data_IF_311809422411
#
_entry.id   IF_311809422411
#
_cell.length_a   1.000
_cell.length_b   1.000
_cell.length_c   1.000
_cell.angle_alpha   90.00
_cell.angle_beta   90.00
_cell.angle_gamma   90.00
#
_symmetry.space_group_name_H-M   'P 1'
#
loop_
_entity.id
_entity.type
_entity.pdbx_description
1 polymer ?
#
# COMPACT_ATOMS: atom_id res chain seq x y z
N UNK A 1 -25.57 0.98 -13.76
CA UNK A 1 -26.93 0.74 -13.66
C UNK A 1 -27.27 0.95 -11.87
N UNK A 2 -26.88 -0.21 -10.95
CA UNK A 2 -26.95 0.23 -9.32
C UNK A 2 -26.13 1.34 -8.49
N UNK A 3 -24.89 1.75 -9.18
CA UNK A 3 -24.30 3.08 -8.89
C UNK A 3 -25.29 4.22 -8.88
N UNK A 4 -26.28 4.33 -10.50
CA UNK A 4 -26.70 5.71 -10.99
C UNK A 4 -28.04 5.72 -10.01
N UNK A 5 -28.66 4.32 -9.93
CA UNK A 5 -29.96 4.32 -8.57
C UNK A 5 -29.27 4.88 -7.33
N UNK A 6 -28.58 4.22 -7.13
CA UNK A 6 -28.29 4.39 -5.14
C UNK A 6 -28.20 6.33 -5.15
N UNK A 7 -27.16 6.87 -5.82
CA UNK A 7 -26.75 8.18 -6.44
C UNK A 7 -28.13 9.13 -6.53
N UNK A 8 -28.84 8.89 -6.96
CA UNK A 8 -29.75 9.77 -7.36
C UNK A 8 -31.19 10.21 -6.20
N UNK A 9 -30.92 8.32 -5.40
CA UNK A 9 -32.06 8.48 -4.07
C UNK A 9 -30.98 9.10 -3.19
N UNK A 10 -29.92 9.08 -2.92
CA UNK A 10 -29.27 9.58 -1.95
C UNK A 10 -28.80 11.13 -1.96
N UNK A 11 -28.40 11.71 -3.25
CA UNK A 11 -28.26 13.07 -3.22
C UNK A 11 -29.64 14.31 -3.65
N UNK A 12 -30.66 13.24 -4.28
CA UNK A 12 -32.01 14.37 -4.90
C UNK A 12 -31.31 14.49 -6.24
N UNK A 13 -30.80 13.91 -6.86
CA UNK A 13 -30.22 14.83 -8.09
C UNK A 13 -30.93 14.01 -9.30
N UNK A 14 -31.70 15.06 -9.92
CA UNK A 14 -32.63 14.66 -11.26
C UNK A 14 -31.50 14.90 -12.18
N UNK A 15 -31.70 13.87 -13.67
CA UNK A 15 -31.21 14.44 -14.90
C UNK A 15 -30.06 12.92 -15.37
N UNK A 16 -29.63 13.47 -16.52
CA UNK A 16 -28.48 12.12 -17.20
C UNK A 16 -27.18 12.43 -16.49
N UNK A 17 -26.61 10.82 -16.17
CA UNK A 17 -24.91 11.40 -16.39
C UNK A 17 -24.51 12.12 -17.68
N UNK A 18 -23.84 13.15 -17.66
CA UNK A 18 -22.74 14.01 -18.41
C UNK A 18 -21.69 13.08 -18.98
N UNK A 19 -20.81 12.47 -18.06
CA UNK A 19 -19.59 12.01 -18.08
C UNK A 19 -19.38 10.92 -17.01
N UNK A 20 -18.97 9.48 -17.36
CA UNK A 20 -18.77 8.78 -16.22
C UNK A 20 -17.04 8.18 -16.44
N UNK A 21 -15.91 7.53 -15.69
CA UNK A 21 -15.32 6.49 -15.54
C UNK A 21 -15.36 5.72 -14.36
N UNK A 22 -15.27 4.37 -15.09
CA UNK A 22 -14.77 3.57 -14.01
C UNK A 22 -13.52 3.20 -13.81
N UNK A 23 -12.85 3.23 -12.84
CA UNK A 23 -11.20 2.24 -12.72
C UNK A 23 -11.14 1.16 -11.47
N UNK A 24 -11.14 -0.09 -11.58
CA UNK A 24 -11.07 -1.24 -11.00
C UNK A 24 -9.85 -1.26 -10.17
N UNK A 25 -9.31 -1.79 -9.03
CA UNK A 25 -8.57 -1.69 -8.24
C UNK A 25 -8.63 -3.15 -7.82
N UNK A 26 -8.09 -3.67 -8.77
CA UNK A 26 -7.83 -5.45 -8.60
C UNK A 26 -6.66 -5.65 -7.15
N UNK A 27 -7.08 -5.93 -6.24
CA UNK A 27 -5.59 -6.66 -5.55
C UNK A 27 -4.68 -5.11 -4.78
N UNK A 28 -5.37 -3.74 -4.58
CA UNK A 28 -4.88 -2.62 -4.64
C UNK A 28 -4.96 -2.49 -3.09
N UNK A 29 -5.64 -2.58 -2.31
CA UNK A 29 -5.95 -2.58 -1.03
C UNK A 29 -5.42 -3.60 -0.46
N UNK A 30 -4.23 -3.60 0.40
CA UNK A 30 -3.44 -4.60 1.23
C UNK A 30 -4.23 -4.59 2.98
N UNK A 31 -4.65 -6.13 2.81
CA UNK A 31 -5.80 -6.28 4.21
C UNK A 31 -4.64 -6.74 5.41
N UNK A 32 -4.49 -6.31 6.20
CA UNK A 32 -3.85 -6.37 7.53
C UNK A 32 -4.59 -6.86 8.31
N UNK A 33 -4.13 -8.71 8.63
CA UNK A 33 -4.87 -9.27 9.46
C UNK A 33 -4.24 -9.23 10.82
N UNK A 34 -5.06 -9.87 11.80
CA UNK A 34 -4.27 -9.46 12.63
C UNK A 34 -2.95 -10.61 13.00
N UNK A 35 -1.74 -10.21 13.87
CA UNK A 35 -0.72 -10.26 13.65
C UNK A 35 0.32 -10.24 12.24
N UNK A 36 -0.05 -9.35 11.66
CA UNK A 36 0.16 -8.49 10.28
C UNK A 36 2.18 -7.65 10.69
N UNK A 37 1.77 -7.27 11.86
CA UNK A 37 3.51 -6.79 12.53
C UNK A 37 4.44 -7.54 12.88
N UNK A 38 4.52 -8.75 13.46
CA UNK A 38 4.52 -9.97 13.60
C UNK A 38 5.05 -10.56 12.13
N UNK A 39 4.71 -10.67 11.54
CA UNK A 39 4.37 -11.21 10.25
C UNK A 39 5.79 -10.52 9.51
N UNK A 40 5.35 -9.03 9.32
CA UNK A 40 5.95 -8.49 8.89
C UNK A 40 7.89 -8.20 8.90
N UNK A 41 7.83 -8.16 10.26
CA UNK A 41 8.96 -8.30 11.39
C UNK A 41 9.83 -9.65 11.20
N UNK A 42 9.10 -10.70 11.15
CA UNK A 42 9.91 -12.06 11.05
C UNK A 42 10.48 -11.81 8.87
N UNK A 43 9.52 -11.21 8.16
CA UNK A 43 10.38 -10.80 6.65
C UNK A 43 11.33 -10.36 6.73
N UNK A 44 11.18 -8.95 7.41
CA UNK A 44 12.59 -8.36 7.78
C UNK A 44 13.69 -9.15 8.16
N UNK A 45 13.76 -9.85 8.97
CA UNK A 45 14.60 -10.75 10.18
C UNK A 45 15.02 -11.36 9.24
N UNK A 46 14.51 -12.58 8.41
CA UNK A 46 14.92 -13.63 7.55
C UNK A 46 15.38 -12.52 6.06
N UNK A 47 15.31 -11.60 6.14
CA UNK A 47 15.67 -10.83 5.08
C UNK A 47 17.52 -10.63 5.13
N UNK A 48 17.24 -9.94 6.55
CA UNK A 48 18.61 -9.49 6.93
C UNK A 48 19.28 -10.42 7.13
N UNK A 49 19.23 -11.81 7.49
CA UNK A 49 19.88 -12.75 7.56
C UNK A 49 20.66 -13.79 6.17
N UNK A 50 19.46 -13.70 5.47
CA UNK A 50 19.61 -15.00 4.31
C UNK A 50 19.86 -14.55 2.94
N UNK A 51 19.81 -12.90 3.27
CA UNK A 51 19.60 -12.02 1.94
C UNK A 51 20.45 -10.75 2.11
N UNK A 52 21.36 -10.46 2.78
CA UNK A 52 21.90 -9.32 3.18
C UNK A 52 21.73 -8.10 1.95
N UNK A 53 21.67 -6.88 2.20
CA UNK A 53 21.66 -6.04 0.80
C UNK A 53 20.05 -6.10 0.72
N UNK A 54 19.24 -6.62 0.54
CA UNK A 54 17.46 -6.31 0.19
C UNK A 54 17.15 -6.19 1.93
N UNK A 55 16.03 -4.88 1.23
CA UNK A 55 15.27 -4.22 1.61
C UNK A 55 14.03 -3.97 0.93
N UNK A 56 12.65 -4.12 1.95
CA UNK A 56 10.91 -3.91 1.60
C UNK A 56 10.32 -2.52 2.41
N UNK A 57 9.81 -2.43 1.33
CA UNK A 57 8.86 -0.94 1.48
C UNK A 57 7.68 -0.91 0.67
N UNK A 58 6.80 -0.22 1.14
CA UNK A 58 5.17 -0.03 0.40
C UNK A 58 4.72 -0.47 1.48
N UNK A 59 3.31 -0.13 0.92
CA UNK A 59 1.71 -0.66 1.38
C UNK A 59 1.52 -2.02 1.85
N UNK A 60 1.94 -2.62 1.48
CA UNK A 60 1.92 -3.76 2.46
C UNK A 60 2.48 -4.42 3.73
N UNK A 61 3.24 -3.63 3.83
CA UNK A 61 4.28 -3.50 5.19
C UNK A 61 3.71 -3.13 6.28
N UNK A 62 4.41 -1.49 5.99
CA UNK A 62 4.31 -0.83 7.98
C UNK A 62 3.42 0.23 7.96
N UNK A 63 2.24 0.49 7.16
CA UNK A 63 1.56 1.57 6.99
C UNK A 63 0.59 1.43 5.43
N UNK A 64 -0.64 1.77 4.84
CA UNK A 64 -1.03 1.81 3.97
C UNK A 64 -0.74 3.22 3.19
N UNK A 65 -0.85 4.12 4.07
CA UNK A 65 -0.62 5.79 3.56
C UNK A 65 0.08 5.76 3.15
N UNK A 66 -0.14 7.25 1.63
CA UNK A 66 1.23 7.57 0.81
C UNK A 66 2.43 7.90 1.81
N UNK A 67 2.25 8.36 2.85
CA UNK A 67 3.34 9.07 3.61
C UNK A 67 3.72 7.97 4.53
N UNK A 68 3.22 6.92 4.78
CA UNK A 68 3.69 6.02 5.32
C UNK A 68 4.81 5.23 4.19
N UNK A 69 4.34 5.10 2.65
CA UNK A 69 4.94 4.44 1.86
C UNK A 69 6.26 5.21 1.63
N UNK A 70 5.89 6.56 1.28
CA UNK A 70 7.27 7.37 1.08
C UNK A 70 8.36 7.38 2.47
N UNK A 71 7.84 7.32 3.55
CA UNK A 71 9.21 7.25 4.74
C UNK A 71 10.03 5.97 4.58
N UNK A 72 8.80 4.76 4.70
CA UNK A 72 9.29 3.23 4.16
C UNK A 72 10.41 3.30 3.13
N UNK A 73 9.77 3.98 1.99
CA UNK A 73 10.97 4.23 1.15
C UNK A 73 12.53 4.35 1.43
N UNK A 74 12.15 5.62 1.66
CA UNK A 74 13.55 6.72 2.64
C UNK A 74 14.51 5.75 3.54
N UNK A 75 13.80 4.93 4.49
CA UNK A 75 14.44 4.43 5.09
C UNK A 75 15.21 2.96 4.62
N UNK A 76 14.39 2.37 3.55
CA UNK A 76 14.94 1.38 2.53
C UNK A 76 16.45 2.12 1.81
N UNK A 77 15.91 2.96 1.23
CA UNK A 77 17.19 3.62 0.61
C UNK A 77 18.55 4.05 1.56
N UNK A 78 18.23 4.33 2.43
CA UNK A 78 18.95 4.65 3.31
C UNK A 78 19.86 3.21 3.99
N UNK A 79 19.18 2.17 4.00
CA UNK A 79 19.88 0.86 4.57
C UNK A 79 20.50 0.45 3.66
N UNK A 80 20.00 0.48 2.41
CA UNK A 80 20.72 0.12 1.09
C UNK A 80 21.95 0.98 0.98
N UNK A 81 22.00 2.02 1.46
CA UNK A 81 23.10 2.55 0.96
C UNK A 81 24.05 2.53 2.07
N UNK A 82 23.52 2.49 3.16
CA UNK A 82 24.51 1.99 4.43
C UNK A 82 25.52 0.61 4.29
N UNK A 83 24.26 0.18 3.48
CA UNK A 83 25.27 -1.82 3.63
C UNK A 83 26.54 -2.03 2.33
N UNK A 84 25.57 -0.78 1.38
CA UNK A 84 26.74 -0.92 0.34
C UNK A 84 27.97 -0.22 0.32
N UNK A 85 27.79 0.85 1.69
CA UNK A 85 29.11 1.33 2.23
C UNK A 85 29.92 0.62 2.39
N UNK A 86 29.79 -0.53 3.01
CA UNK A 86 30.28 -1.70 4.06
C UNK A 86 31.05 -2.84 3.23
N UNK A 87 30.41 -2.68 1.55
CA UNK A 87 31.07 -3.34 0.85
C UNK A 87 32.48 -2.97 0.22
#
# INVERSE_FOLDING_TARGET
>A
EALLTEVAQILKIEGNLVEWRVSRWIDAFPQYAPGHDRLVAAIERDLRTAIPGVYIAGAGYRGLGIPACINQGKLAAKSALDYLGTL
#
